data_IF_168941509813
#
_entry.id   IF_168941509813
#
_cell.length_a   1.000
_cell.length_b   1.000
_cell.length_c   1.000
_cell.angle_alpha   90.00
_cell.angle_beta   90.00
_cell.angle_gamma   90.00
#
_symmetry.space_group_name_H-M   'P 1'
#
loop_
_entity.id
_entity.type
_entity.pdbx_description
1 polymer ?
#
# COMPACT_ATOMS: atom_id res chain seq x y z
N UNK A 1 68.67 -27.09 28.68
CA UNK A 1 68.50 -26.21 29.15
C UNK A 1 68.26 -24.88 28.35
N UNK A 2 67.31 -24.53 27.43
CA UNK A 2 66.18 -23.74 28.62
C UNK A 2 66.65 -22.18 27.66
N UNK A 3 65.36 -21.58 27.35
CA UNK A 3 65.53 -19.96 27.02
C UNK A 3 66.03 -19.45 25.67
N UNK A 4 65.43 -18.51 24.91
CA UNK A 4 64.29 -17.71 25.21
C UNK A 4 63.68 -17.37 23.69
N UNK A 5 62.02 -17.35 23.84
CA UNK A 5 61.30 -17.02 23.41
C UNK A 5 60.89 -15.11 22.79
N UNK A 6 60.74 -14.91 21.68
CA UNK A 6 60.03 -13.30 21.35
C UNK A 6 59.21 -13.84 20.14
N UNK A 7 57.63 -14.29 20.10
CA UNK A 7 56.71 -12.84 20.75
C UNK A 7 56.93 -11.82 19.50
N UNK A 8 56.07 -11.69 18.26
CA UNK A 8 55.22 -10.61 17.39
C UNK A 8 54.61 -11.68 16.96
N UNK A 9 53.32 -11.14 17.74
CA UNK A 9 51.80 -11.33 17.30
C UNK A 9 51.64 -10.27 16.29
N UNK A 10 51.20 -10.60 15.00
CA UNK A 10 51.14 -9.84 13.96
C UNK A 10 49.44 -9.59 14.22
N UNK A 11 49.06 -8.85 15.06
CA UNK A 11 47.64 -8.85 15.05
C UNK A 11 46.68 -8.44 13.87
N UNK A 12 46.81 -9.26 13.10
CA UNK A 12 45.51 -9.19 12.21
C UNK A 12 44.35 -8.15 12.08
N UNK A 13 43.87 -6.97 12.18
CA UNK A 13 42.91 -6.38 12.23
C UNK A 13 42.52 -6.27 11.14
N UNK A 14 41.28 -7.36 10.67
CA UNK A 14 40.88 -7.53 9.60
C UNK A 14 39.74 -6.64 10.01
N UNK A 15 39.56 -5.39 9.59
CA UNK A 15 38.42 -4.81 8.94
C UNK A 15 36.95 -5.45 9.23
N UNK A 16 36.28 -5.12 10.32
CA UNK A 16 35.14 -5.44 10.42
C UNK A 16 34.25 -4.63 10.06
N UNK A 17 33.93 -4.09 8.40
CA UNK A 17 33.06 -3.51 7.81
C UNK A 17 31.92 -4.09 7.86
N UNK A 18 31.25 -3.79 9.11
CA UNK A 18 29.75 -4.38 9.02
C UNK A 18 29.08 -3.18 7.81
N UNK A 19 28.85 -3.79 6.38
CA UNK A 19 27.93 -2.89 6.20
C UNK A 19 26.85 -3.42 6.57
N UNK A 20 26.27 -2.35 7.45
CA UNK A 20 24.78 -1.96 7.74
C UNK A 20 24.52 -1.56 6.57
N UNK A 21 23.94 -2.93 5.56
CA UNK A 21 23.13 -2.61 4.63
C UNK A 21 21.93 -2.04 4.67
N UNK A 22 21.39 -1.05 4.30
CA UNK A 22 20.53 0.40 5.02
C UNK A 22 19.10 -0.84 4.63
N UNK A 23 18.49 -1.23 5.83
CA UNK A 23 17.50 -1.92 5.67
C UNK A 23 16.64 -0.69 4.73
N UNK A 24 16.36 -1.01 3.68
CA UNK A 24 15.31 -0.47 2.20
C UNK A 24 14.23 -0.35 3.06
N UNK A 25 13.70 0.29 4.00
CA UNK A 25 12.53 0.91 4.34
C UNK A 25 12.09 1.92 2.87
N UNK A 26 11.57 1.00 1.90
CA UNK A 26 10.82 1.19 0.62
C UNK A 26 10.43 2.79 0.71
N UNK A 27 11.76 3.79 0.97
CA UNK A 27 11.07 5.01 0.89
C UNK A 27 10.31 5.54 -0.19
N UNK A 28 9.46 6.14 -0.03
CA UNK A 28 8.35 6.62 -1.36
C UNK A 28 9.35 7.72 -1.61
N UNK A 29 10.01 7.64 -2.98
CA UNK A 29 10.62 8.54 -3.72
C UNK A 29 10.34 9.96 -3.34
N UNK A 30 10.74 11.02 -2.89
CA UNK A 30 10.53 11.99 -2.95
C UNK A 30 9.23 13.10 -4.27
N UNK A 31 9.86 12.65 -5.23
CA UNK A 31 9.37 12.80 -6.09
C UNK A 31 7.49 12.63 -6.48
N UNK A 32 7.09 11.39 -5.45
CA UNK A 32 5.84 11.06 -5.56
C UNK A 32 5.30 11.86 -4.93
N UNK A 33 5.80 12.93 -3.82
CA UNK A 33 5.24 13.42 -2.62
C UNK A 33 3.89 14.89 -3.46
N UNK A 34 4.73 15.87 -3.92
CA UNK A 34 4.09 16.35 -5.04
C UNK A 34 2.83 16.35 -5.87
N UNK A 35 2.53 15.35 -6.65
CA UNK A 35 1.81 14.77 -6.90
C UNK A 35 0.62 13.68 -6.38
N UNK A 36 0.86 13.23 -5.16
CA UNK A 36 -0.02 12.84 -4.03
C UNK A 36 -0.45 13.55 -3.38
N UNK A 37 0.11 14.78 -2.70
CA UNK A 37 -0.67 15.95 -2.45
C UNK A 37 -1.59 16.81 -3.44
N UNK A 38 -1.25 16.96 -4.58
CA UNK A 38 -2.40 17.33 -5.60
C UNK A 38 -3.65 16.41 -5.60
N UNK A 39 -3.18 15.18 -5.64
CA UNK A 39 -4.32 14.18 -5.81
C UNK A 39 -5.36 14.19 -4.43
N UNK A 40 -4.33 14.36 -3.55
CA UNK A 40 -4.72 14.58 -1.79
C UNK A 40 -6.13 15.83 -1.68
N UNK A 41 -5.51 16.82 -2.76
CA UNK A 41 -6.54 18.35 -3.04
C UNK A 41 -7.78 18.07 -3.19
N UNK A 42 -7.54 16.97 -4.36
CA UNK A 42 -8.76 16.45 -5.43
C UNK A 42 -9.62 16.14 -4.64
N UNK A 43 -9.32 14.95 -3.95
CA UNK A 43 -9.94 14.05 -2.93
C UNK A 43 -10.58 14.71 -1.67
N UNK A 44 -10.03 16.07 -1.29
CA UNK A 44 -10.71 16.71 -0.29
C UNK A 44 -12.31 16.75 -0.59
N UNK A 45 -12.57 17.08 -1.95
CA UNK A 45 -14.34 17.16 -2.40
C UNK A 45 -14.78 16.06 -2.62
N UNK A 46 -14.35 15.31 -2.08
CA UNK A 46 -15.41 13.82 -2.63
C UNK A 46 -16.43 13.34 -1.65
N UNK A 47 -16.77 14.07 -1.02
CA UNK A 47 -17.68 14.16 -0.28
C UNK A 47 -19.05 14.64 -0.99
N UNK A 48 -18.81 15.92 -1.74
CA UNK A 48 -19.82 16.61 -2.59
C UNK A 48 -19.91 15.38 -3.53
N UNK A 49 -19.07 15.57 -4.81
CA UNK A 49 -19.11 14.71 -5.78
C UNK A 49 -19.27 13.05 -5.87
N UNK A 50 -19.35 12.42 -4.54
CA UNK A 50 -18.98 10.74 -4.47
C UNK A 50 -20.72 10.66 -3.94
N UNK A 51 -20.49 11.54 -2.73
CA UNK A 51 -22.10 11.27 -2.15
C UNK A 51 -23.14 12.58 -2.17
N UNK A 52 -22.82 13.68 -2.28
CA UNK A 52 -24.21 14.71 -2.22
C UNK A 52 -24.83 14.39 -3.77
N UNK A 53 -24.15 14.27 -4.94
CA UNK A 53 -24.11 14.33 -6.12
C UNK A 53 -24.69 12.76 -6.65
N UNK A 54 -24.94 11.97 -5.85
CA UNK A 54 -25.68 10.93 -6.01
C UNK A 54 -26.67 10.66 -5.37
N UNK A 55 -27.77 9.54 -6.03
CA UNK A 55 -29.39 9.24 -4.97
C UNK A 55 -28.76 8.58 -4.08
N UNK A 56 -29.38 8.96 -2.87
CA UNK A 56 -29.56 8.22 -2.09
C UNK A 56 -29.20 6.94 -1.62
N UNK A 57 -28.32 6.17 -1.63
CA UNK A 57 -28.19 4.57 -0.96
C UNK A 57 -27.98 4.37 -2.37
N UNK A 58 -27.24 5.31 -3.40
CA UNK A 58 -26.90 4.50 -5.23
C UNK A 58 -25.34 4.13 -4.45
N UNK A 59 -25.47 2.77 -4.98
CA UNK A 59 -24.60 1.88 -5.36
C UNK A 59 -23.60 0.80 -6.40
N UNK A 60 -22.87 1.12 -6.90
CA UNK A 60 -22.20 0.16 -7.96
C UNK A 60 -21.34 -1.04 -8.05
N UNK A 61 -21.61 -1.66 -8.98
CA UNK A 61 -21.50 -3.26 -9.11
C UNK A 61 -19.96 -3.41 -8.88
N UNK A 62 -18.71 -3.44 -8.04
CA UNK A 62 -17.37 -4.07 -8.25
C UNK A 62 -17.13 -5.22 -7.56
N UNK A 63 -15.60 -5.81 -8.13
CA UNK A 63 -15.47 -7.01 -7.64
C UNK A 63 -15.34 -6.88 -6.26
N UNK A 64 -15.07 -7.86 -5.14
CA UNK A 64 -14.61 -8.19 -3.64
C UNK A 64 -12.94 -7.45 -3.68
N UNK A 65 -12.37 -7.92 -4.89
CA UNK A 65 -10.84 -7.42 -4.61
C UNK A 65 -10.58 -5.94 -5.09
N UNK A 66 -11.69 -5.12 -5.56
CA UNK A 66 -11.26 -3.87 -5.73
C UNK A 66 -11.72 -2.98 -4.49
N UNK A 67 -12.35 -3.69 -3.65
CA UNK A 67 -12.86 -3.03 -2.37
C UNK A 67 -11.54 -3.22 -1.42
N UNK A 68 -10.43 -2.45 -2.06
CA UNK A 68 -8.96 -2.43 -0.77
C UNK A 68 -8.92 -1.52 0.18
N UNK A 69 -9.05 -2.17 1.84
CA UNK A 69 -9.00 -1.43 2.19
C UNK A 69 -8.18 -1.00 3.55
N UNK A 70 -7.51 -0.84 4.14
CA UNK A 70 -6.55 -0.89 5.10
C UNK A 70 -6.23 -2.21 6.00
N UNK A 71 -7.38 -3.18 6.18
CA UNK A 71 -7.19 -4.16 6.63
C UNK A 71 -6.84 -5.53 5.65
N UNK A 72 -7.27 -4.86 4.42
CA UNK A 72 -6.52 -5.84 3.36
C UNK A 72 -4.98 -5.39 3.57
N UNK A 73 -4.12 -4.39 3.32
CA UNK A 73 -2.88 -4.05 3.58
C UNK A 73 -2.34 -4.48 5.31
N UNK A 74 -2.96 -4.54 5.91
CA UNK A 74 -2.63 -5.14 7.31
C UNK A 74 -2.76 -6.85 6.84
N UNK A 75 -3.37 -7.41 6.44
CA UNK A 75 -3.86 -8.86 6.59
C UNK A 75 -2.74 -9.36 5.59
N UNK A 76 -2.23 -8.61 4.26
CA UNK A 76 -1.09 -9.14 3.51
C UNK A 76 0.41 -8.92 4.12
N UNK A 77 0.36 -7.61 4.42
CA UNK A 77 1.53 -7.51 5.66
C UNK A 77 1.80 -8.84 6.47
N UNK A 78 0.70 -9.00 7.30
CA UNK A 78 0.56 -10.72 8.28
C UNK A 78 0.97 -11.66 8.00
N UNK A 79 0.55 -11.86 6.31
CA UNK A 79 0.49 -13.43 5.36
C UNK A 79 1.97 -13.45 4.92
N UNK A 80 2.64 -12.51 4.57
CA UNK A 80 3.96 -12.50 3.78
C UNK A 80 4.75 -11.98 4.63
N UNK A 81 6.00 -12.36 4.88
CA UNK A 81 7.02 -11.97 5.91
C UNK A 81 7.60 -11.11 4.52
N UNK A 82 7.91 -10.07 5.39
CA UNK A 82 9.27 -8.56 4.57
C UNK A 82 8.31 -8.35 3.75
N UNK A 83 6.90 -8.32 2.98
CA UNK A 83 6.57 -7.71 2.03
C UNK A 83 6.99 -6.41 2.00
N UNK A 84 7.35 -5.96 0.87
CA UNK A 84 7.40 -4.83 0.16
C UNK A 84 6.53 -3.63 0.14
N UNK A 85 6.79 -3.32 0.58
CA UNK A 85 5.22 -1.99 0.53
C UNK A 85 5.12 -1.01 -1.20
N UNK A 86 6.79 -1.46 -1.81
CA UNK A 86 6.21 -1.11 -3.49
C UNK A 86 5.26 -2.04 -3.91
N UNK A 87 5.52 -3.24 -3.57
CA UNK A 87 4.44 -4.51 -3.97
C UNK A 87 2.98 -3.55 -3.61
N UNK A 88 2.48 -3.41 -2.59
CA UNK A 88 1.46 -2.90 -2.13
C UNK A 88 0.87 -1.59 -2.85
N UNK A 89 1.69 -0.54 -3.27
CA UNK A 89 1.71 0.57 -3.77
C UNK A 89 1.46 -0.03 -5.29
N UNK A 90 2.31 -0.19 -5.90
CA UNK A 90 1.49 -1.50 -7.12
C UNK A 90 0.37 -1.76 -7.16
N UNK A 91 -0.16 -2.55 -6.68
CA UNK A 91 -1.16 -3.21 -5.70
C UNK A 91 -2.41 -2.06 -5.82
N UNK A 92 -1.82 -1.05 -5.39
CA UNK A 92 -2.76 0.26 -4.88
C UNK A 92 -3.39 0.83 -6.54
N UNK A 93 -2.05 0.91 -7.22
CA UNK A 93 -2.29 1.48 -8.14
C UNK A 93 -3.10 1.00 -9.40
N UNK A 94 -2.95 -0.41 -9.55
CA UNK A 94 -3.80 -1.41 -10.00
C UNK A 94 -5.18 -1.24 -9.79
N UNK A 95 -5.82 -1.19 -8.38
CA UNK A 95 -7.27 -1.33 -7.77
C UNK A 95 -7.66 -0.22 -8.15
N UNK A 96 -7.28 0.88 -7.89
CA UNK A 96 -7.74 2.28 -8.00
C UNK A 96 -7.77 3.05 -9.75
N UNK A 97 -7.03 2.91 -10.03
CA UNK A 97 -7.27 2.88 -11.82
C UNK A 97 -8.43 2.43 -11.88
N UNK A 98 -8.88 0.90 -11.84
CA UNK A 98 -10.01 0.58 -12.61
C UNK A 98 -11.28 0.72 -11.49
N UNK A 99 -11.34 1.41 -10.43
CA UNK A 99 -12.36 1.93 -9.46
C UNK A 99 -12.73 2.99 -10.43
N UNK A 100 -12.09 3.81 -10.32
CA UNK A 100 -11.84 5.28 -11.04
C UNK A 100 -12.60 5.61 -12.39
N UNK A 101 -11.83 3.98 -13.23
CA UNK A 101 -12.53 4.60 -14.41
C UNK A 101 -14.00 3.34 -14.25
N UNK A 102 -14.16 2.43 -13.61
CA UNK A 102 -15.86 2.15 -13.32
C UNK A 102 -16.75 2.83 -12.49
N UNK A 103 -16.49 3.67 -11.90
CA UNK A 103 -16.92 4.58 -11.37
C UNK A 103 -17.57 5.92 -12.51
N UNK A 104 -16.69 6.58 -13.27
CA UNK A 104 -16.52 7.48 -14.62
C UNK A 104 -18.03 6.60 -15.35
N UNK A 105 -17.50 5.09 -15.37
CA UNK A 105 -18.63 4.32 -16.41
C UNK A 105 -19.85 4.26 -16.19
N UNK A 106 -20.45 4.36 -14.89
CA UNK A 106 -21.78 4.69 -14.00
C UNK A 106 -22.28 6.12 -14.44
N UNK A 107 -21.65 6.97 -14.53
CA UNK A 107 -22.27 8.13 -14.70
C UNK A 107 -22.35 8.51 -16.18
N UNK A 108 -23.57 9.36 -16.79
CA UNK A 108 -23.74 9.75 -17.71
C UNK A 108 -23.07 10.95 -18.23
N UNK A 109 -22.98 11.34 -19.34
CA UNK A 109 -21.69 12.43 -19.55
C UNK A 109 -22.06 13.99 -18.95
N UNK A 110 -23.54 13.74 -18.64
CA UNK A 110 -24.08 15.32 -18.06
C UNK A 110 -23.78 15.32 -16.41
N UNK A 111 -23.75 14.01 -16.42
CA UNK A 111 -23.49 14.22 -14.35
C UNK A 111 -22.21 14.77 -13.95
N UNK A 112 -23.24 15.26 -12.75
CA UNK A 112 -22.23 16.95 -12.21
C UNK A 112 -20.71 15.95 -11.56
N UNK A 113 -20.70 14.80 -11.68
CA UNK A 113 -19.48 14.46 -10.75
C UNK A 113 -18.32 14.32 -11.91
N UNK A 114 -19.19 13.99 -13.56
CA UNK A 114 -18.19 13.74 -14.12
C UNK A 114 -17.04 13.71 -14.38
N UNK A 115 -17.19 15.22 -14.56
CA UNK A 115 -15.89 16.01 -14.82
C UNK A 115 -14.79 15.95 -14.13
N UNK A 116 -15.23 15.90 -12.09
CA UNK A 116 -14.54 15.53 -11.32
C UNK A 116 -13.87 14.24 -11.16
N UNK A 117 -14.38 13.77 -11.24
CA UNK A 117 -14.37 11.88 -11.50
C UNK A 117 -13.36 11.51 -12.84
N UNK A 118 -13.05 12.22 -13.90
CA UNK A 118 -12.33 12.15 -14.78
C UNK A 118 -11.16 13.15 -14.23
N UNK A 119 -10.98 14.10 -13.83
CA UNK A 119 -10.05 14.73 -13.64
C UNK A 119 -9.00 14.21 -12.42
N UNK A 120 -9.91 13.33 -11.59
CA UNK A 120 -8.92 12.63 -10.60
C UNK A 120 -8.41 11.53 -11.51
N UNK A 121 -9.07 10.77 -11.93
CA UNK A 121 -8.41 9.82 -12.82
C UNK A 121 -7.12 9.94 -13.98
N UNK A 122 -7.29 10.97 -14.09
CA UNK A 122 -6.05 11.61 -14.87
C UNK A 122 -5.40 12.30 -13.99
N UNK A 123 -5.15 12.83 -12.76
CA UNK A 123 -4.18 13.09 -12.29
C UNK A 123 -3.47 11.80 -11.15
N UNK A 124 -4.40 11.01 -11.19
CA UNK A 124 -4.29 9.60 -10.35
C UNK A 124 -2.95 8.58 -11.35
N UNK A 125 -3.33 8.93 -12.99
CA UNK A 125 -2.35 8.23 -13.59
C UNK A 125 -1.19 9.32 -13.56
N UNK A 126 -1.57 10.32 -13.27
CA UNK A 126 -0.20 11.64 -13.32
C UNK A 126 0.98 10.64 -12.17
N UNK A 127 0.05 10.46 -10.75
CA UNK A 127 0.66 10.01 -9.97
C UNK A 127 1.57 9.06 -10.19
N UNK A 128 0.92 7.77 -10.84
CA UNK A 128 1.31 6.41 -11.41
C UNK A 128 2.16 6.79 -12.41
N UNK A 129 2.28 7.45 -13.32
CA UNK A 129 3.61 7.60 -13.88
C UNK A 129 4.46 8.44 -13.68
N UNK A 130 4.62 9.24 -12.38
CA UNK A 130 5.89 9.33 -11.73
C UNK A 130 6.13 8.42 -10.76
N UNK A 131 5.51 7.54 -10.30
CA UNK A 131 5.52 6.13 -9.58
C UNK A 131 6.37 5.09 -10.48
N UNK A 132 6.55 5.01 -11.52
CA UNK A 132 7.13 4.38 -12.52
C UNK A 132 8.21 5.00 -12.74
N UNK A 133 8.11 6.18 -13.26
CA UNK A 133 9.44 7.07 -13.38
C UNK A 133 10.55 7.13 -12.27
N UNK A 134 10.10 6.52 -11.36
CA UNK A 134 10.90 7.05 -9.38
C UNK A 134 11.44 5.74 -9.57
N UNK A 135 11.16 4.70 -9.85
CA UNK A 135 11.45 3.10 -9.59
C UNK A 135 12.52 2.71 -11.32
N UNK A 136 13.32 1.33 -10.39
CA UNK A 136 14.17 0.99 -11.97
C UNK A 136 13.09 0.16 -12.52
N UNK A 137 13.17 -0.07 -13.58
CA UNK A 137 12.10 -0.87 -14.43
C UNK A 137 12.20 -2.57 -14.18
N UNK A 138 13.66 -3.11 -13.53
CA UNK A 138 13.62 -4.61 -12.64
C UNK A 138 12.35 -4.88 -11.72
N UNK A 139 12.38 -3.66 -11.35
CA UNK A 139 11.37 -4.24 -9.85
C UNK A 139 9.89 -3.96 -10.18
N UNK A 140 9.82 -3.62 -11.58
CA UNK A 140 8.32 -3.59 -11.98
C UNK A 140 8.12 -5.72 -12.48
N UNK A 141 9.29 -6.19 -12.74
CA UNK A 141 9.42 -7.70 -13.61
C UNK A 141 9.48 -8.66 -12.78
N UNK A 142 10.03 -7.98 -10.84
CA UNK A 142 9.71 -9.33 -10.18
C UNK A 142 8.53 -9.59 -9.92
N UNK A 143 8.64 -10.86 -9.94
CA UNK A 143 7.13 -11.74 -9.10
C UNK A 143 6.58 -11.30 -7.94
N UNK A 144 5.66 -11.20 -8.21
CA UNK A 144 4.46 -10.61 -6.98
C UNK A 144 4.09 -11.96 -6.02
N UNK A 145 4.18 -11.79 -4.63
CA UNK A 145 4.41 -13.57 -3.04
C UNK A 145 2.96 -13.34 -4.15
N UNK A 146 2.72 -14.72 -3.87
CA UNK A 146 1.53 -15.34 -4.37
C UNK A 146 0.44 -15.16 -3.65
N UNK A 147 0.25 -14.36 -2.58
CA UNK A 147 -1.23 -13.90 -2.21
C UNK A 147 -1.43 -12.81 -2.55
N UNK A 148 -0.30 -11.85 -2.85
CA UNK A 148 -0.91 -10.55 -3.99
C UNK A 148 -1.12 -11.00 -5.28
N UNK A 149 -0.24 -11.57 -6.13
CA UNK A 149 -0.49 -12.23 -7.34
C UNK A 149 -1.77 -12.65 -7.69
N UNK A 150 -2.54 -13.69 -6.52
CA UNK A 150 -4.08 -14.13 -6.39
C UNK A 150 -4.97 -12.50 -6.54
N UNK A 151 -4.64 -11.95 -5.89
CA UNK A 151 -5.33 -10.41 -6.03
C UNK A 151 -5.50 -10.05 -7.43
N UNK A 152 -4.18 -9.47 -7.68
CA UNK A 152 -4.02 -9.44 -8.91
C UNK A 152 -4.69 -9.93 -10.25
N UNK A 153 -4.64 -10.93 -9.89
CA UNK A 153 -5.20 -11.81 -11.17
C UNK A 153 -6.79 -11.75 -11.10
N UNK A 154 -7.45 -11.81 -10.07
CA UNK A 154 -8.79 -11.20 -10.11
C UNK A 154 -8.97 -9.85 -10.53
N UNK A 155 -7.96 -9.08 -10.16
CA UNK A 155 -8.60 -7.87 -10.95
C UNK A 155 -8.21 -7.97 -12.05
N UNK A 156 -7.36 -8.40 -12.76
CA UNK A 156 -7.83 -8.45 -14.53
C UNK A 156 -8.14 -9.23 -14.89
N UNK A 157 -9.25 -10.39 -14.49
CA UNK A 157 -10.49 -11.11 -14.78
C UNK A 157 -11.10 -10.72 -15.60
N UNK A 158 -11.76 -11.53 -16.52
CA UNK A 158 -12.53 -11.38 -17.72
C UNK A 158 -14.05 -11.09 -16.93
N UNK A 159 -14.96 -9.76 -17.26
CA UNK A 159 -15.77 -9.77 -16.08
C UNK A 159 -17.30 -11.09 -16.29
N UNK A 160 -16.86 -11.59 -17.44
CA UNK A 160 -17.95 -12.90 -17.99
C UNK A 160 -17.43 -14.17 -16.81
N UNK A 161 -16.29 -14.41 -16.81
CA UNK A 161 -15.83 -15.58 -16.03
C UNK A 161 -15.59 -14.94 -14.11
N UNK A 162 -15.83 -13.80 -13.58
CA UNK A 162 -16.02 -13.45 -12.40
C UNK A 162 -17.28 -14.39 -11.78
N UNK A 163 -17.27 -15.17 -10.60
CA UNK A 163 -18.24 -15.49 -9.97
C UNK A 163 -19.61 -14.24 -9.65
N UNK A 164 -20.53 -14.76 -9.71
CA UNK A 164 -21.35 -13.65 -8.95
C UNK A 164 -21.20 -13.75 -7.60
N UNK A 165 -21.17 -14.42 -6.74
CA UNK A 165 -20.66 -14.79 -5.33
C UNK A 165 -19.23 -13.37 -4.88
N UNK A 166 -18.41 -13.31 -6.32
CA UNK A 166 -17.53 -12.27 -6.19
C UNK A 166 -17.65 -10.39 -5.93
N UNK A 167 -19.02 -10.87 -6.53
CA UNK A 167 -19.56 -8.91 -6.97
C UNK A 167 -20.33 -8.86 -5.61
N UNK A 168 -19.83 -7.07 -5.53
CA UNK A 168 -20.36 -6.69 -4.35
C UNK A 168 -20.88 -5.14 -5.09
N UNK A 169 -22.04 -4.51 -4.19
CA UNK A 169 -22.41 -3.60 -4.04
C UNK A 169 -21.91 -2.18 -3.40
N UNK A 170 -21.02 -1.35 -3.67
CA UNK A 170 -20.26 -0.65 -2.81
C UNK A 170 -20.95 1.38 -3.74
N UNK A 171 -21.15 2.25 -2.61
CA UNK A 171 -21.24 3.32 -2.76
C UNK A 171 -19.97 3.54 -3.45
N UNK A 172 -19.86 4.71 -4.52
CA UNK A 172 -18.99 6.13 -5.07
C UNK A 172 -17.69 6.11 -4.24
N UNK A 173 -18.73 6.70 -2.90
CA UNK A 173 -17.93 7.51 -1.53
C UNK A 173 -16.94 6.42 -1.01
N UNK A 174 -17.65 5.26 -0.51
CA UNK A 174 -16.74 4.31 0.12
C UNK A 174 -15.34 3.78 -0.55
N UNK A 175 -15.82 3.64 -2.08
CA UNK A 175 -14.27 3.44 -2.88
C UNK A 175 -13.49 4.24 -2.52
N UNK A 176 -13.61 5.64 -3.04
CA UNK A 176 -12.57 6.86 -2.78
C UNK A 176 -12.06 7.13 -1.49
N UNK A 177 -13.01 6.64 -0.35
CA UNK A 177 -12.55 7.02 0.65
C UNK A 177 -11.37 5.69 0.80
N UNK A 178 -12.32 4.50 0.34
CA UNK A 178 -10.71 3.43 0.82
C UNK A 178 -9.73 3.73 -0.12
N UNK A 179 -9.48 4.41 -1.54
CA UNK A 179 -8.34 5.30 -2.42
C UNK A 179 -7.93 6.03 -1.14
N UNK A 180 -8.65 7.21 -0.42
CA UNK A 180 -7.79 8.00 0.12
C UNK A 180 -6.58 8.04 1.64
N UNK A 181 -8.03 6.85 2.23
CA UNK A 181 -7.09 6.16 3.13
C UNK A 181 -5.86 5.33 3.24
N UNK A 182 -6.06 4.14 2.16
CA UNK A 182 -4.88 3.46 1.71
C UNK A 182 -3.87 4.37 1.36
N UNK A 183 -3.96 5.36 0.24
CA UNK A 183 -2.86 6.41 0.10
C UNK A 183 -1.95 6.84 1.21
N UNK A 184 -2.83 7.87 1.88
CA UNK A 184 -2.27 8.04 3.46
C UNK A 184 -1.45 6.79 3.98
N UNK A 185 -1.86 5.74 3.93
CA UNK A 185 -1.34 3.92 4.91
C UNK A 185 0.36 4.28 3.61
N UNK A 186 0.32 4.04 2.41
CA UNK A 186 1.48 3.53 2.06
C UNK A 186 2.09 4.40 1.53
N UNK A 187 2.18 5.55 1.12
CA UNK A 187 2.71 6.90 1.44
C UNK A 187 2.86 8.01 2.18
N UNK A 188 3.07 7.46 3.48
CA UNK A 188 2.86 7.58 4.22
C UNK A 188 3.89 9.20 4.44
N UNK A 189 5.07 9.09 4.49
CA UNK A 189 5.80 9.91 4.23
C UNK A 189 5.83 11.37 3.60
N UNK A 190 5.13 11.12 2.83
CA UNK A 190 4.43 12.53 1.35
C UNK A 190 3.85 13.59 2.49
N UNK A 191 2.80 13.04 3.60
CA UNK A 191 1.85 13.57 4.81
C UNK A 191 2.46 13.68 6.29
N UNK A 192 1.71 14.67 6.98
CA UNK A 192 2.18 15.38 8.22
C UNK A 192 1.85 14.18 9.51
N UNK A 193 2.43 14.10 10.33
CA UNK A 193 2.71 12.60 11.16
C UNK A 193 1.44 12.54 12.10
N UNK A 194 0.47 13.15 11.93
CA UNK A 194 -0.36 12.94 12.38
C UNK A 194 -1.55 12.15 11.46
N UNK A 195 -1.09 12.55 10.29
CA UNK A 195 -2.48 11.71 9.12
C UNK A 195 -1.45 10.11 9.07
N UNK A 196 -0.13 10.56 9.57
CA UNK A 196 0.20 8.81 9.58
C UNK A 196 -0.07 7.66 10.27
N UNK A 197 -0.21 8.35 11.80
CA UNK A 197 -0.64 7.57 12.88
C UNK A 197 -2.14 6.67 12.28
N UNK A 198 -3.14 7.68 12.54
CA UNK A 198 -4.62 7.17 12.15
C UNK A 198 -4.91 6.51 11.14
N UNK A 199 -3.98 6.33 10.09
CA UNK A 199 -4.53 5.30 8.93
C UNK A 199 -3.85 4.32 8.47
N UNK A 200 -2.38 3.91 9.33
CA UNK A 200 -1.61 3.17 9.41
C UNK A 200 -1.20 2.27 10.90
N UNK A 201 -1.16 3.32 11.92
CA UNK A 201 -0.57 2.82 13.16
C UNK A 201 -1.33 1.84 13.48
N UNK A 202 -2.65 1.22 13.57
CA UNK A 202 -3.26 0.44 14.22
C UNK A 202 -2.68 -1.29 13.62
N UNK A 203 -1.75 -1.18 12.43
CA UNK A 203 -1.38 -2.33 11.96
C UNK A 203 0.18 -2.68 13.16
N UNK A 204 0.59 -1.75 13.28
CA UNK A 204 1.92 -1.98 14.18
C UNK A 204 1.69 -2.15 15.47
N UNK A 205 0.48 -1.66 15.94
CA UNK A 205 0.42 -1.84 17.49
C UNK A 205 0.09 -3.41 18.07
N UNK A 206 -0.65 -4.11 17.05
CA UNK A 206 -1.00 -5.69 17.17
C UNK A 206 0.85 -5.95 17.38
N UNK A 207 1.74 -5.88 16.25
CA UNK A 207 3.11 -6.64 16.87
C UNK A 207 3.66 -6.47 18.02
N UNK A 208 3.47 -5.26 18.31
CA UNK A 208 4.04 -4.90 19.92
C UNK A 208 3.41 -6.11 20.91
N UNK A 209 2.09 -6.37 20.76
CA UNK A 209 1.41 -6.64 21.76
C UNK A 209 1.59 -8.35 21.58
N UNK A 210 1.91 -9.17 20.72
CA UNK A 210 2.55 -10.64 20.42
C UNK A 210 3.76 -11.13 20.27
N UNK A 211 4.76 -10.15 20.26
CA UNK A 211 6.14 -10.30 20.81
C UNK A 211 6.10 -10.09 22.58
N UNK A 212 5.40 -9.26 23.01
CA UNK A 212 5.09 -9.26 24.18
C UNK A 212 4.47 -10.61 25.36
N UNK A 213 3.55 -11.36 24.54
CA UNK A 213 3.68 -12.40 25.35
C UNK A 213 4.06 -13.99 25.12
N UNK A 214 5.50 -13.82 24.54
CA UNK A 214 5.81 -15.12 24.24
C UNK A 214 7.48 -15.44 25.44
N UNK A 215 7.25 -13.96 25.94
CA UNK A 215 8.48 -14.34 27.07
C UNK A 215 8.24 -14.40 28.52
N UNK A 216 7.59 -15.42 28.84
CA UNK A 216 7.43 -16.22 30.22
C UNK A 216 7.83 -17.71 29.92
N UNK A 217 8.77 -17.60 30.20
CA UNK A 217 9.59 -19.65 30.49
C UNK A 217 8.97 -19.34 32.12
N UNK A 218 8.86 -19.47 32.30
CA UNK A 218 8.06 -20.75 33.57
C UNK A 218 9.31 -21.64 34.33
N UNK A 219 9.83 -21.03 35.25
CA UNK A 219 11.36 -21.62 36.09
C UNK A 219 10.67 -22.47 36.97
N UNK A 220 10.99 -23.95 36.97
CA UNK A 220 10.62 -24.80 38.29
C UNK A 220 10.68 -24.47 39.28
N UNK A 221 10.16 -24.75 40.48
CA UNK A 221 11.06 -24.40 41.85
C UNK A 221 11.51 -25.63 42.50
N UNK A 222 12.32 -26.34 43.04
CA UNK A 222 12.92 -27.07 43.92
C UNK A 222 11.71 -27.70 44.79
#
# INVERSE_FOLDING_TARGET
MVQKSTSVCLLGGFLGLFLMAPVLMSSTPASMCTPLRTLNDSLSHRRRYMKHNFPINYSIRVYREEIFKLSNISRMKLKVEELDDLVLQRLWFQVNQGVLKKIIRVMSERHPSRSYTAELERRFKDVEGVFVQSHPAEVFQQELPEAVQETWDHLTEEPDRVPESNWRLVSPKSLVDNLCHTMYCLFSECFDAETQQDYCGDSQLRRGRKTSSQNTVTTPAE
#
